data_IF_993232054892
#
_entry.id   IF_993232054892
#
_cell.length_a   1.000
_cell.length_b   1.000
_cell.length_c   1.000
_cell.angle_alpha   90.00
_cell.angle_beta   90.00
_cell.angle_gamma   90.00
#
_symmetry.space_group_name_H-M   'P 1'
#
loop_
_entity.id
_entity.type
_entity.pdbx_description
1 polymer ?
#
# COMPACT_ATOMS: atom_id res chain seq x y z
N UNK A 1 -44.14 -19.89 5.36
CA UNK A 1 -42.48 -20.45 5.50
C UNK A 1 -41.88 -19.41 5.25
N UNK A 2 -41.85 -17.91 5.40
CA UNK A 2 -41.09 -17.00 4.53
C UNK A 2 -40.60 -15.92 5.31
N UNK A 3 -41.05 -15.64 6.21
CA UNK A 3 -40.37 -14.87 7.28
C UNK A 3 -39.15 -15.30 8.00
N UNK A 4 -39.02 -15.73 8.56
CA UNK A 4 -37.54 -16.69 8.90
C UNK A 4 -36.46 -17.00 7.84
N UNK A 5 -36.68 -17.57 6.93
CA UNK A 5 -35.71 -17.41 6.47
C UNK A 5 -35.27 -16.09 5.60
N UNK A 6 -35.79 -14.84 5.11
CA UNK A 6 -35.40 -13.69 4.98
C UNK A 6 -34.99 -12.54 6.06
N UNK A 7 -35.26 -13.17 7.28
CA UNK A 7 -34.52 -12.80 8.23
C UNK A 7 -33.12 -12.99 8.54
N UNK A 8 -33.07 -14.65 8.46
CA UNK A 8 -31.55 -15.60 8.07
C UNK A 8 -30.38 -14.92 7.35
N UNK A 9 -31.68 -14.53 6.18
CA UNK A 9 -30.68 -14.03 4.60
C UNK A 9 -30.19 -12.67 5.02
N UNK A 10 -30.56 -11.97 6.14
CA UNK A 10 -30.24 -10.52 6.31
C UNK A 10 -29.02 -10.39 7.35
N UNK A 11 -28.90 -11.66 8.47
CA UNK A 11 -28.48 -11.93 9.27
C UNK A 11 -26.99 -12.46 8.49
N UNK A 12 -27.20 -13.23 7.31
CA UNK A 12 -26.37 -13.42 6.57
C UNK A 12 -25.42 -12.21 5.90
N UNK A 13 -25.92 -11.44 5.22
CA UNK A 13 -25.19 -10.41 4.55
C UNK A 13 -24.59 -8.78 5.76
N UNK A 14 -25.20 -8.87 6.74
CA UNK A 14 -25.06 -8.42 7.55
C UNK A 14 -23.96 -8.46 8.04
N UNK A 15 -23.55 -9.98 8.37
CA UNK A 15 -22.36 -10.72 8.83
C UNK A 15 -21.24 -10.82 8.03
N UNK A 16 -21.54 -11.16 6.68
CA UNK A 16 -20.54 -11.34 5.25
C UNK A 16 -19.87 -9.60 5.13
N UNK A 17 -20.95 -8.33 5.55
CA UNK A 17 -20.63 -7.43 5.56
C UNK A 17 -19.26 -6.92 6.91
N UNK A 18 -19.90 -7.01 7.77
CA UNK A 18 -18.71 -6.87 9.12
C UNK A 18 -17.49 -7.57 9.07
N UNK A 19 -17.60 -8.55 8.12
CA UNK A 19 -16.32 -9.36 8.18
C UNK A 19 -15.52 -8.24 6.94
N UNK A 20 -15.91 -7.92 5.91
CA UNK A 20 -15.65 -7.38 4.99
C UNK A 20 -14.75 -6.11 5.63
N UNK A 21 -15.15 -5.15 6.81
CA UNK A 21 -15.11 -3.67 7.43
C UNK A 21 -14.04 -3.71 8.12
N UNK A 22 -13.17 -5.01 8.89
CA UNK A 22 -12.50 -5.08 10.11
C UNK A 22 -10.85 -5.59 9.39
N UNK A 23 -10.34 -4.75 8.61
CA UNK A 23 -8.87 -4.82 8.28
C UNK A 23 -8.40 -4.00 8.87
N UNK A 24 -7.54 -4.59 10.76
CA UNK A 24 -7.01 -3.27 11.25
C UNK A 24 -5.96 -2.49 10.13
N UNK A 25 -5.65 -1.68 10.02
CA UNK A 25 -4.60 -0.85 9.77
C UNK A 25 -3.33 -0.85 10.26
N UNK A 26 -2.48 -1.07 9.42
CA UNK A 26 -1.21 -1.66 10.36
C UNK A 26 -0.13 -0.35 9.91
N UNK A 27 0.10 0.25 10.82
CA UNK A 27 1.34 1.73 10.72
C UNK A 27 3.12 0.91 11.30
N UNK A 28 3.62 1.26 10.33
CA UNK A 28 4.81 1.01 10.26
C UNK A 28 6.14 2.49 10.33
N UNK A 29 6.56 2.09 10.94
CA UNK A 29 7.30 3.01 11.38
C UNK A 29 8.61 2.98 10.47
N UNK A 30 9.21 3.81 9.35
CA UNK A 30 10.38 2.81 8.20
C UNK A 30 11.18 3.91 8.40
N UNK A 31 12.95 4.09 8.56
CA UNK A 31 13.77 4.61 8.94
C UNK A 31 14.33 4.57 7.62
N UNK A 32 15.13 5.23 6.36
CA UNK A 32 15.66 5.28 5.41
C UNK A 32 17.05 4.73 5.65
N UNK A 33 17.60 3.79 5.07
CA UNK A 33 19.14 3.42 5.56
C UNK A 33 20.21 4.16 5.38
N UNK A 34 20.36 5.33 4.12
CA UNK A 34 21.22 6.09 3.60
C UNK A 34 21.20 7.23 4.36
N UNK A 35 20.32 8.08 4.90
CA UNK A 35 19.60 9.19 5.10
C UNK A 35 19.15 9.21 6.50
N UNK A 36 19.02 8.24 7.43
CA UNK A 36 18.15 8.43 8.64
C UNK A 36 16.71 9.08 8.71
N UNK A 37 16.26 9.68 7.21
CA UNK A 37 14.80 10.02 7.24
C UNK A 37 14.11 9.18 7.80
N UNK A 38 12.91 9.70 8.32
CA UNK A 38 11.49 8.39 8.83
C UNK A 38 10.41 8.67 8.76
N UNK A 39 9.77 7.73 7.63
CA UNK A 39 8.73 7.86 7.17
C UNK A 39 7.75 7.47 7.94
N UNK A 40 6.28 7.44 8.18
CA UNK A 40 5.24 6.32 8.33
C UNK A 40 4.42 6.05 7.47
N UNK A 41 4.74 4.55 7.08
CA UNK A 41 3.51 3.78 6.13
C UNK A 41 2.38 3.61 6.98
N UNK A 42 1.45 3.89 6.33
CA UNK A 42 -0.10 3.02 7.20
C UNK A 42 -0.53 2.16 5.91
N UNK A 43 -0.50 1.00 6.14
CA UNK A 43 -1.22 -0.17 5.21
C UNK A 43 -2.80 0.12 5.50
N UNK A 44 -3.45 -0.07 4.73
CA UNK A 44 -4.87 -0.50 4.37
C UNK A 44 -5.31 -1.77 3.57
N UNK A 45 -4.99 -2.78 4.48
CA UNK A 45 -4.98 -3.96 3.65
C UNK A 45 -6.18 -3.89 2.68
N UNK A 46 -6.35 -4.76 1.61
CA UNK A 46 -6.61 -4.75 0.39
C UNK A 46 -7.12 -3.51 -0.17
N UNK A 47 -6.70 -2.58 -0.14
CA UNK A 47 -7.20 -1.19 -0.80
C UNK A 47 -5.17 -0.83 -1.12
N UNK A 48 -5.10 0.14 0.11
CA UNK A 48 -3.59 1.41 -0.08
C UNK A 48 -2.83 1.48 0.77
N UNK A 49 -1.59 1.40 0.76
CA UNK A 49 -0.69 2.38 1.44
C UNK A 49 -0.41 3.55 1.03
N UNK A 50 -0.22 4.41 2.59
CA UNK A 50 0.18 6.00 2.71
C UNK A 50 1.60 5.67 3.02
N UNK A 51 2.34 6.59 2.72
CA UNK A 51 3.12 7.02 3.07
C UNK A 51 3.56 8.77 3.26
N UNK A 52 3.54 8.63 4.71
CA UNK A 52 3.49 10.05 5.11
C UNK A 52 4.92 10.45 5.18
N UNK A 53 5.63 11.62 4.84
CA UNK A 53 7.10 12.15 5.13
C UNK A 53 7.25 12.86 6.87
N UNK A 54 8.72 13.17 6.66
CA UNK A 54 8.68 13.53 7.43
C UNK A 54 8.44 15.18 8.27
N UNK A 55 7.77 15.78 6.96
CA UNK A 55 7.09 16.75 6.48
C UNK A 55 5.34 17.07 6.50
N UNK A 56 4.94 16.23 6.87
CA UNK A 56 3.75 15.69 7.02
C UNK A 56 3.23 15.61 5.80
N UNK A 57 3.68 15.63 4.31
CA UNK A 57 3.41 15.52 2.88
C UNK A 57 2.87 13.93 3.04
N UNK A 58 1.45 13.55 2.29
CA UNK A 58 0.68 12.24 2.55
C UNK A 58 0.84 11.79 0.85
N UNK A 59 1.02 10.27 0.35
CA UNK A 59 1.08 10.21 -0.80
C UNK A 59 0.62 8.58 -0.78
N UNK A 60 -0.46 8.22 -1.67
CA UNK A 60 -1.22 6.88 -1.67
C UNK A 60 -0.82 5.76 -2.58
N UNK A 61 -0.94 5.14 -2.65
CA UNK A 61 0.06 3.88 -3.36
C UNK A 61 -1.31 2.81 -3.42
N UNK A 62 -1.79 2.43 -4.50
CA UNK A 62 -3.05 1.53 -4.10
C UNK A 62 -1.96 -0.14 -4.30
N UNK A 63 -2.40 -0.89 -3.61
CA UNK A 63 -1.79 -1.85 -3.63
C UNK A 63 -2.35 -3.11 -5.09
N UNK A 64 -1.42 -3.69 -6.00
CA UNK A 64 -0.92 -4.71 -6.50
C UNK A 64 -1.04 -5.90 -6.30
N UNK A 65 0.04 -6.30 -5.40
CA UNK A 65 -0.21 -7.72 -4.48
C UNK A 65 -0.01 -7.47 -2.91
N UNK A 66 -0.73 -8.39 -2.58
CA UNK A 66 -0.77 -8.22 -1.13
C UNK A 66 -0.54 -9.96 -0.85
N UNK A 67 -0.01 -10.29 0.26
CA UNK A 67 0.44 -11.52 0.85
C UNK A 67 1.02 -11.33 1.94
N UNK A 68 1.46 -12.84 2.93
CA UNK A 68 1.62 -12.51 4.50
C UNK A 68 3.17 -12.31 3.84
N UNK A 69 3.86 -12.43 2.98
CA UNK A 69 5.28 -11.84 2.65
C UNK A 69 5.77 -11.10 2.44
N UNK A 70 4.94 -10.77 1.56
CA UNK A 70 5.23 -9.21 0.64
C UNK A 70 3.97 -8.54 0.22
N UNK A 71 4.24 -7.17 0.51
CA UNK A 71 3.24 -6.28 -0.29
C UNK A 71 3.94 -5.50 -1.53
N UNK A 72 3.03 -5.52 -2.62
CA UNK A 72 3.55 -4.37 -3.36
C UNK A 72 2.53 -3.40 -4.08
N UNK A 73 2.72 -1.95 -3.86
CA UNK A 73 1.85 -0.92 -4.02
C UNK A 73 2.27 0.18 -4.90
N UNK A 74 1.76 1.12 -6.06
CA UNK A 74 2.00 2.28 -6.55
C UNK A 74 1.21 2.94 -6.56
N UNK A 75 1.88 4.32 -7.53
CA UNK A 75 1.31 4.93 -8.08
C UNK A 75 2.41 5.74 -9.20
N UNK A 76 0.84 6.56 -10.00
CA UNK A 76 1.71 7.09 -11.38
C UNK A 76 1.28 9.07 -11.08
N UNK A 77 2.42 9.81 -11.66
CA UNK A 77 2.31 10.70 -11.49
C UNK A 77 2.75 11.31 -13.26
N UNK A 78 1.97 11.63 -13.81
CA UNK A 78 1.50 11.90 -15.68
C UNK A 78 1.42 13.46 -15.48
N UNK A 79 2.43 13.88 -16.38
CA UNK A 79 2.62 15.58 -16.66
C UNK A 79 3.34 15.27 -18.11
N UNK A 80 2.39 16.19 -19.17
CA UNK A 80 3.31 16.65 -20.71
C UNK A 80 3.80 15.17 -21.25
N UNK A 81 3.55 14.28 -21.04
CA UNK A 81 4.12 13.02 -21.67
C UNK A 81 5.04 12.38 -21.27
N UNK A 82 5.58 12.57 -19.45
CA UNK A 82 5.79 12.10 -18.90
C UNK A 82 5.33 11.46 -17.88
N UNK A 83 5.89 9.99 -17.44
CA UNK A 83 5.50 9.26 -16.86
C UNK A 83 6.25 9.08 -15.15
N UNK A 84 6.32 9.23 -14.24
CA UNK A 84 6.75 8.42 -13.26
C UNK A 84 5.77 7.68 -12.37
N UNK A 85 6.22 6.04 -11.92
CA UNK A 85 5.74 5.53 -11.67
C UNK A 85 6.32 5.09 -10.17
N UNK A 86 5.64 4.93 -9.23
CA UNK A 86 6.61 5.28 -7.88
C UNK A 86 6.35 3.64 -7.46
N UNK A 87 6.86 2.63 -6.60
CA UNK A 87 6.94 1.33 -6.29
C UNK A 87 7.04 0.96 -4.80
N UNK A 88 6.31 0.87 -4.14
CA UNK A 88 6.47 0.12 -3.18
C UNK A 88 6.68 -1.39 -2.79
N UNK A 89 7.86 -1.76 -2.30
CA UNK A 89 7.41 -3.63 -2.08
C UNK A 89 8.55 -3.83 -0.36
N UNK A 90 7.58 -3.94 0.24
CA UNK A 90 7.16 -4.34 1.56
C UNK A 90 7.69 -5.93 1.76
N UNK A 91 8.96 -6.42 2.05
CA UNK A 91 8.91 -8.03 2.52
C UNK A 91 8.94 -7.90 4.30
N UNK A 92 7.58 -8.74 4.31
CA UNK A 92 7.14 -8.62 5.59
C UNK A 92 7.86 -9.47 6.88
N UNK A 93 8.91 -10.16 5.95
CA UNK A 93 9.73 -11.13 6.90
C UNK A 93 11.39 -10.72 7.08
N UNK A 94 11.84 -9.57 6.53
CA UNK A 94 12.58 -8.87 6.90
C UNK A 94 12.79 -7.29 7.55
N UNK A 95 10.96 -7.51 6.92
CA UNK A 95 10.96 -5.78 7.37
C UNK A 95 11.68 -4.75 7.00
N UNK A 96 11.60 -4.83 6.13
CA UNK A 96 12.49 -4.18 4.50
C UNK A 96 11.73 -3.34 3.61
N UNK A 97 11.43 -2.11 2.82
CA UNK A 97 10.97 -1.67 2.76
C UNK A 97 11.77 -1.23 0.88
N UNK A 98 11.21 -1.29 0.22
CA UNK A 98 11.78 -0.13 -1.12
C UNK A 98 10.81 0.21 -1.59
N UNK A 99 11.53 1.24 -2.13
CA UNK A 99 10.93 2.80 -2.54
C UNK A 99 11.58 3.06 -3.87
N UNK A 100 11.03 2.73 -5.23
CA UNK A 100 11.43 2.65 -6.22
C UNK A 100 10.66 3.71 -7.02
N UNK A 101 11.13 4.48 -7.93
CA UNK A 101 11.00 5.40 -9.01
C UNK A 101 10.98 5.17 -10.28
N UNK A 102 10.42 4.95 -11.25
CA UNK A 102 10.66 4.60 -12.68
C UNK A 102 10.13 5.63 -13.55
N UNK A 103 10.57 6.05 -14.26
CA UNK A 103 10.44 7.01 -15.57
C UNK A 103 10.37 7.01 -16.98
N UNK A 104 9.63 7.26 -17.96
CA UNK A 104 9.88 7.17 -18.64
C UNK A 104 8.56 7.76 -19.52
N UNK A 105 8.45 7.54 -20.95
CA UNK A 105 7.14 8.01 -21.86
C UNK A 105 6.18 7.11 -22.00
N UNK A 106 6.25 6.02 -21.56
CA UNK A 106 5.62 4.57 -22.28
C UNK A 106 5.34 3.89 -20.60
N UNK A 107 4.24 3.69 -20.21
CA UNK A 107 4.17 3.16 -19.03
C UNK A 107 4.70 1.71 -19.15
N UNK A 108 5.05 0.94 -20.19
CA UNK A 108 5.29 -0.54 -20.21
C UNK A 108 6.94 -0.57 -20.14
N UNK A 109 7.35 0.95 -20.55
CA UNK A 109 8.82 0.80 -20.85
C UNK A 109 9.38 1.74 -20.02
N UNK A 110 9.43 1.50 -18.67
CA UNK A 110 10.23 2.50 -17.13
C UNK A 110 10.97 1.97 -16.85
N UNK A 111 12.19 3.23 -16.84
CA UNK A 111 13.26 3.06 -16.24
C UNK A 111 13.69 2.97 -15.26
N UNK A 112 13.95 2.15 -13.81
CA UNK A 112 14.55 2.84 -12.56
C UNK A 112 15.68 3.50 -12.61
N UNK A 113 14.86 4.73 -11.75
CA UNK A 113 15.65 6.37 -11.69
C UNK A 113 15.93 6.30 -10.23
N UNK A 114 15.89 5.99 -9.32
CA UNK A 114 15.95 6.20 -7.85
C UNK A 114 15.37 4.79 -6.86
N UNK A 115 15.68 4.27 -6.25
CA UNK A 115 15.82 3.71 -5.12
C UNK A 115 16.36 3.92 -3.79
N UNK A 116 14.81 3.36 -2.49
CA UNK A 116 15.40 3.98 -1.52
C UNK A 116 15.34 2.62 -0.85
N UNK A 117 16.26 1.99 0.39
CA UNK A 117 15.68 0.66 1.19
C UNK A 117 15.28 1.83 2.54
N UNK A 118 14.57 1.21 3.03
CA UNK A 118 13.54 1.65 4.31
C UNK A 118 13.61 0.34 5.17
N UNK A 119 14.48 0.35 6.60
CA UNK A 119 13.49 -0.50 7.97
C UNK A 119 13.12 -0.32 8.60
N UNK A 120 11.97 -0.91 8.32
CA UNK A 120 10.55 -0.86 9.02
C UNK A 120 10.31 -1.48 10.73
N UNK A 121 9.64 -0.92 11.42
CA UNK A 121 9.62 -1.44 12.45
C UNK A 121 7.84 -1.11 13.02
N UNK A 122 6.75 -2.16 13.15
CA UNK A 122 5.58 -2.10 13.58
C UNK A 122 5.60 -1.22 14.95
#
# INVERSE_FOLDING_TARGET
MGKNLFIIFLFFIITFHSKIYGSDKISLNCTNIENYSTHNFIIYPNYKVVNILPNGYEFDYIIEQESSDLLISYFYQIRDNFIKKFVLSFNFKENILYDEMYEGIDKKNLTLKDKKIFKCKK
#
